data_IF_720679010373
#
_entry.id   IF_720679010373
#
_cell.length_a   1.000
_cell.length_b   1.000
_cell.length_c   1.000
_cell.angle_alpha   90.00
_cell.angle_beta   90.00
_cell.angle_gamma   90.00
#
_symmetry.space_group_name_H-M   'P 1'
#
loop_
_entity.id
_entity.type
_entity.pdbx_description
1 polymer ?
#
# COMPACT_ATOMS: atom_id res chain seq x y z
N UNK A 1 -12.39 -10.02 16.89
CA UNK A 1 -12.67 -8.73 17.17
C UNK A 1 -12.78 -8.49 18.15
N UNK A 2 -14.67 -8.86 18.14
CA UNK A 2 -15.08 -8.43 19.23
C UNK A 2 -15.08 -8.37 20.73
N UNK A 3 -14.66 -9.76 20.96
CA UNK A 3 -13.68 -10.38 22.07
C UNK A 3 -12.49 -10.10 22.79
N UNK A 4 -11.92 -9.43 21.74
CA UNK A 4 -10.71 -9.00 21.77
C UNK A 4 -10.82 -7.21 22.54
N UNK A 5 -11.84 -6.62 21.43
CA UNK A 5 -11.73 -5.16 22.23
C UNK A 5 -12.76 -4.80 23.22
N UNK A 6 -13.96 -5.94 23.37
CA UNK A 6 -14.05 -5.89 25.03
C UNK A 6 -13.59 -6.44 26.23
N UNK A 7 -12.21 -7.61 25.65
CA UNK A 7 -11.27 -7.65 27.23
C UNK A 7 -10.68 -6.30 26.89
N UNK A 8 -10.04 -5.50 26.63
CA UNK A 8 -9.54 -4.23 26.55
C UNK A 8 -10.28 -2.79 27.44
N UNK A 9 -11.85 -3.25 27.05
CA UNK A 9 -12.48 -1.88 27.78
C UNK A 9 -12.60 -3.12 29.01
N UNK A 10 -12.62 -4.30 29.39
CA UNK A 10 -13.00 -4.73 30.60
C UNK A 10 -11.97 -4.20 31.89
N UNK A 11 -10.71 -4.76 31.04
CA UNK A 11 -8.95 -3.98 31.60
C UNK A 11 -8.95 -2.85 31.79
N UNK A 12 -9.91 -1.62 31.54
CA UNK A 12 -9.73 -0.10 31.16
C UNK A 12 -8.59 0.57 30.63
N UNK A 13 -8.33 -0.89 29.05
CA UNK A 13 -6.96 -0.48 28.11
C UNK A 13 -7.48 0.37 27.66
N UNK A 14 -8.49 0.44 27.07
CA UNK A 14 -9.06 1.07 25.88
C UNK A 14 -8.52 2.12 25.31
N UNK A 15 -8.07 3.63 26.17
CA UNK A 15 -7.96 4.75 26.01
C UNK A 15 -6.48 4.73 25.95
N UNK A 16 -5.99 3.91 25.87
CA UNK A 16 -4.52 3.91 26.27
C UNK A 16 -3.70 2.92 25.40
N UNK A 17 -4.81 2.00 24.73
CA UNK A 17 -4.29 1.13 23.75
C UNK A 17 -4.40 1.40 21.88
N UNK A 18 -3.03 1.35 21.36
CA UNK A 18 -3.54 1.67 19.82
C UNK A 18 -3.56 0.04 19.21
N UNK A 19 -5.04 0.25 18.51
CA UNK A 19 -5.25 -1.03 17.91
C UNK A 19 -4.86 -1.23 16.96
N UNK A 20 -4.04 -1.30 15.49
CA UNK A 20 -4.35 -1.77 14.51
C UNK A 20 -4.39 -3.00 13.50
N UNK A 21 -5.41 -3.35 13.06
CA UNK A 21 -6.04 -4.24 12.06
C UNK A 21 -5.73 -3.72 10.87
N UNK A 22 -4.82 -5.09 10.11
CA UNK A 22 -4.29 -5.18 8.46
C UNK A 22 -4.19 -6.26 8.35
N UNK A 23 -3.63 -6.17 6.98
CA UNK A 23 -3.25 -7.16 6.29
C UNK A 23 -1.56 -7.18 5.36
N UNK A 24 -0.98 -8.34 5.47
CA UNK A 24 0.28 -8.40 5.07
C UNK A 24 0.36 -8.00 3.46
N UNK A 25 -0.73 -8.31 2.45
CA UNK A 25 -0.92 -8.84 1.01
C UNK A 25 -2.03 -8.33 0.99
N UNK A 26 -2.51 -8.72 0.02
CA UNK A 26 -3.81 -8.72 -0.57
C UNK A 26 -4.50 -9.78 -0.93
N UNK A 27 -5.73 -10.11 -1.15
CA UNK A 27 -6.00 -11.68 -1.57
C UNK A 27 -5.43 -12.74 -1.92
N UNK A 28 -4.93 -13.97 -1.38
CA UNK A 28 -4.31 -15.31 -1.82
C UNK A 28 -5.25 -15.79 -2.70
N UNK A 29 -5.14 -15.90 -4.16
CA UNK A 29 -6.01 -16.55 -4.65
C UNK A 29 -5.44 -17.76 -5.80
N UNK A 30 -3.54 -17.18 -6.31
CA UNK A 30 -2.82 -18.23 -7.06
C UNK A 30 -1.30 -17.66 -6.11
N UNK A 31 -1.26 -18.21 -5.69
CA UNK A 31 0.49 -18.11 -5.01
C UNK A 31 1.27 -19.31 -5.15
N UNK A 32 0.89 -20.28 -6.32
CA UNK A 32 1.56 -21.59 -6.50
C UNK A 32 0.99 -22.79 -5.51
N UNK A 33 0.20 -22.76 -4.57
CA UNK A 33 -0.54 -23.74 -3.80
C UNK A 33 -1.73 -24.52 -4.51
N UNK A 34 -1.70 -26.00 -4.36
CA UNK A 34 -2.53 -26.65 -5.04
C UNK A 34 -4.31 -26.53 -4.20
N UNK A 35 -4.51 -25.54 -3.73
CA UNK A 35 -5.81 -25.79 -2.36
C UNK A 35 -6.69 -24.94 -3.16
N UNK A 36 -6.65 -25.31 -4.54
CA UNK A 36 -8.24 -24.80 -5.50
C UNK A 36 -8.65 -23.30 -4.97
N UNK A 37 -8.13 -22.64 -4.58
CA UNK A 37 -8.48 -21.02 -4.20
C UNK A 37 -9.05 -20.81 -5.27
N UNK A 38 -8.36 -20.39 -6.51
CA UNK A 38 -9.13 -20.05 -7.66
C UNK A 38 -10.85 -20.80 -8.21
N UNK A 39 -10.94 -21.55 -7.83
CA UNK A 39 -12.01 -22.19 -8.06
C UNK A 39 -13.16 -22.23 -6.96
N UNK A 40 -12.59 -22.60 -6.14
CA UNK A 40 -13.76 -22.21 -4.68
C UNK A 40 -14.23 -20.50 -4.48
N UNK A 41 -13.50 -19.85 -5.14
CA UNK A 41 -13.84 -18.55 -4.79
C UNK A 41 -15.22 -17.96 -5.69
N UNK A 42 -14.93 -18.49 -6.54
CA UNK A 42 -16.18 -18.58 -7.02
C UNK A 42 -16.86 -17.01 -7.71
N UNK A 43 -17.85 -16.46 -7.57
CA UNK A 43 -17.76 -15.29 -7.76
C UNK A 43 -17.25 -14.27 -6.82
N UNK A 44 -16.92 -14.88 -5.78
CA UNK A 44 -16.53 -13.46 -4.68
C UNK A 44 -15.53 -13.02 -5.33
N UNK A 45 -15.28 -11.55 -5.08
CA UNK A 45 -14.39 -10.93 -4.99
C UNK A 45 -13.80 -9.99 -4.49
N UNK A 46 -12.52 -10.88 -3.57
CA UNK A 46 -12.18 -10.80 -2.40
C UNK A 46 -11.42 -9.44 -2.40
N UNK A 47 -10.44 -8.71 -3.42
CA UNK A 47 -10.77 -7.14 -3.49
C UNK A 47 -11.33 -6.10 -4.11
N UNK A 48 -12.58 -6.81 -3.87
CA UNK A 48 -13.63 -5.84 -4.38
C UNK A 48 -13.32 -5.48 -6.13
N UNK A 49 -13.14 -4.04 -6.59
CA UNK A 49 -13.00 -3.47 -7.58
C UNK A 49 -11.55 -3.49 -7.83
N UNK A 50 -10.65 -3.85 -7.04
CA UNK A 50 -9.47 -3.75 -7.77
C UNK A 50 -8.47 -5.17 -7.78
N UNK A 51 -7.90 -4.71 -8.96
CA UNK A 51 -7.08 -6.00 -9.80
C UNK A 51 -5.97 -6.33 -9.09
N UNK A 52 -6.00 -7.73 -9.42
CA UNK A 52 -4.86 -8.56 -8.88
C UNK A 52 -5.04 -8.92 -7.44
N UNK A 53 -4.08 -9.83 -7.01
CA UNK A 53 -3.94 -10.76 -5.67
C UNK A 53 -2.56 -10.56 -5.08
N UNK A 54 -2.21 -11.02 -4.04
CA UNK A 54 -0.96 -11.25 -3.51
C UNK A 54 -0.08 -11.72 -4.92
N UNK A 55 0.80 -11.49 -4.69
CA UNK A 55 2.16 -11.34 -5.80
C UNK A 55 1.77 -10.55 -7.17
N UNK A 56 1.38 -10.08 -8.03
CA UNK A 56 0.85 -9.31 -8.41
C UNK A 56 1.10 -7.95 -8.19
N UNK A 57 1.65 -6.65 -8.88
CA UNK A 57 1.68 -5.72 -8.83
C UNK A 57 0.31 -4.28 -8.81
N UNK A 58 -0.73 -4.63 -9.18
CA UNK A 58 -1.95 -4.50 -9.18
C UNK A 58 -2.27 -3.77 -7.91
N UNK A 59 -2.95 -2.91 -7.38
CA UNK A 59 -3.87 -2.70 -6.46
C UNK A 59 -4.61 -3.39 -5.51
N UNK A 60 -4.93 -4.38 -6.08
CA UNK A 60 -5.41 -5.31 -5.26
C UNK A 60 -4.65 -6.90 -4.62
N UNK A 61 -3.70 -6.48 -5.02
CA UNK A 61 -2.11 -7.68 -4.49
C UNK A 61 -1.36 -6.58 -3.17
N UNK A 62 -1.55 -5.10 -3.15
CA UNK A 62 -0.85 -4.55 -2.16
C UNK A 62 -2.15 -3.53 -1.83
N UNK A 63 -2.84 -2.94 -2.24
CA UNK A 63 -4.12 -2.33 -1.37
C UNK A 63 -4.98 -2.87 -0.34
N UNK A 64 -4.28 -2.99 0.84
CA UNK A 64 -4.72 -3.78 1.87
C UNK A 64 -6.04 -3.08 2.73
N UNK A 65 -6.46 -3.53 3.46
CA UNK A 65 -7.59 -3.16 4.86
C UNK A 65 -6.21 -2.75 6.11
N UNK A 66 -7.10 -1.52 6.36
CA UNK A 66 -6.02 -0.71 7.16
C UNK A 66 -7.24 0.20 8.46
N UNK A 67 -7.00 -0.48 9.41
CA UNK A 67 -7.99 0.20 10.45
C UNK A 67 -7.16 0.39 11.70
N UNK A 68 -7.17 1.73 11.93
CA UNK A 68 -6.86 2.38 13.52
C UNK A 68 -7.63 2.39 14.29
N UNK A 69 -7.26 2.00 15.46
CA UNK A 69 -8.40 2.81 16.73
C UNK A 69 -7.88 2.53 17.68
N UNK A 70 -7.85 4.27 18.38
CA UNK A 70 -7.55 4.80 19.68
C UNK A 70 -8.53 5.93 20.22
N UNK A 71 -9.47 5.18 20.65
CA UNK A 71 -10.03 6.17 21.30
C UNK A 71 -10.01 7.79 22.19
N UNK A 72 -9.34 7.72 22.86
CA UNK A 72 -8.58 8.85 23.29
C UNK A 72 -8.16 9.86 22.62
N UNK A 73 -7.55 9.41 21.16
CA UNK A 73 -7.30 10.55 20.08
C UNK A 73 -7.45 10.35 19.02
N UNK A 74 -8.20 9.26 18.83
CA UNK A 74 -8.46 9.30 16.90
C UNK A 74 -10.29 8.85 17.19
N UNK A 75 -10.99 10.24 16.09
CA UNK A 75 -12.10 9.54 16.48
C UNK A 75 -12.44 9.24 14.90
N UNK A 76 -14.23 8.59 15.06
CA UNK A 76 -14.30 7.58 13.88
C UNK A 76 -14.41 8.37 12.76
N UNK A 77 -13.62 7.91 11.61
CA UNK A 77 -13.63 8.29 10.40
C UNK A 77 -12.84 7.37 9.11
N UNK A 78 -13.39 8.07 7.77
CA UNK A 78 -12.97 7.03 6.74
C UNK A 78 -11.55 8.48 6.39
N UNK A 79 -10.58 8.07 5.83
CA UNK A 79 -9.23 8.48 5.37
C UNK A 79 -8.42 7.95 4.17
N UNK A 80 -8.61 8.74 2.92
CA UNK A 80 -7.97 8.64 1.72
C UNK A 80 -6.42 8.63 1.57
N UNK A 81 -5.69 9.22 2.86
CA UNK A 81 -4.43 9.79 3.07
C UNK A 81 -3.81 8.28 2.31
N UNK A 82 -2.50 8.54 1.63
CA UNK A 82 -2.24 7.66 1.14
C UNK A 82 -1.20 7.01 2.09
N UNK A 83 -1.59 6.05 2.77
CA UNK A 83 -0.43 5.32 4.10
C UNK A 83 0.43 4.15 3.56
N UNK A 84 1.68 3.46 4.04
CA UNK A 84 2.40 2.14 4.08
C UNK A 84 2.24 1.94 5.37
N UNK A 85 2.63 0.51 5.61
CA UNK A 85 2.92 -0.05 7.14
C UNK A 85 3.84 0.24 7.06
N UNK A 86 4.99 0.29 6.35
CA UNK A 86 6.66 0.89 6.71
C UNK A 86 6.02 2.28 7.17
N UNK A 87 5.76 2.59 7.56
CA UNK A 87 5.38 3.88 8.00
C UNK A 87 5.40 3.96 9.36
N UNK A 88 4.70 2.47 9.75
CA UNK A 88 4.19 2.72 11.47
C UNK A 88 5.63 2.87 11.86
N UNK A 89 6.56 2.55 12.15
CA UNK A 89 8.07 2.50 12.42
C UNK A 89 8.12 4.00 12.97
N UNK A 90 8.45 5.17 11.83
CA UNK A 90 8.72 6.24 12.00
C UNK A 90 7.67 6.79 12.57
N UNK A 91 6.64 7.09 12.91
CA UNK A 91 4.76 7.24 12.91
C UNK A 91 5.37 7.01 14.70
N UNK A 92 5.15 5.97 14.65
CA UNK A 92 5.34 5.72 16.22
C UNK A 92 6.82 5.89 16.84
N UNK A 93 7.90 6.10 15.84
CA UNK A 93 8.70 6.67 16.94
C UNK A 93 8.85 8.44 17.26
N UNK A 94 8.34 8.92 16.56
CA UNK A 94 7.74 10.28 16.21
C UNK A 94 6.60 10.38 17.27
N UNK A 95 5.52 9.55 17.49
CA UNK A 95 5.28 9.42 18.82
C UNK A 95 5.53 9.96 19.75
N UNK A 96 6.37 8.48 20.29
CA UNK A 96 7.13 8.24 21.47
C UNK A 96 8.08 9.05 21.81
N UNK A 97 8.38 10.28 20.62
CA UNK A 97 9.85 11.19 21.15
C UNK A 97 11.62 10.33 20.72
N UNK A 98 11.24 9.14 19.90
CA UNK A 98 12.34 8.37 20.11
C UNK A 98 13.00 8.61 18.51
N UNK A 99 14.59 8.95 18.75
CA UNK A 99 15.16 9.17 17.45
C UNK A 99 15.21 7.79 16.86
N UNK A 100 15.29 7.61 15.52
CA UNK A 100 15.06 6.18 14.36
C UNK A 100 15.80 7.00 13.41
N UNK A 101 16.74 5.72 12.35
CA UNK A 101 17.91 5.88 11.71
C UNK A 101 16.92 6.47 10.14
N UNK A 102 17.98 7.87 9.88
CA UNK A 102 17.44 8.18 8.46
C UNK A 102 17.62 7.46 7.50
N UNK A 103 17.92 6.74 7.55
CA UNK A 103 18.33 5.77 6.23
C UNK A 103 17.52 4.99 5.93
N UNK A 104 16.35 4.52 6.46
CA UNK A 104 15.21 4.18 6.77
C UNK A 104 14.28 4.53 5.61
N UNK A 105 13.53 3.45 4.66
CA UNK A 105 11.94 3.77 3.69
C UNK A 105 11.18 4.35 4.40
N UNK A 106 10.82 4.28 6.33
CA UNK A 106 10.30 4.51 7.05
C UNK A 106 9.82 6.08 6.86
N UNK A 107 8.57 6.75 7.01
CA UNK A 107 8.48 7.94 6.86
C UNK A 107 7.55 8.20 7.76
N UNK A 108 8.06 9.40 8.73
CA UNK A 108 6.80 9.90 9.64
C UNK A 108 5.03 10.32 9.07
N UNK A 109 4.16 9.46 8.57
CA UNK A 109 2.84 9.79 8.57
C UNK A 109 2.03 9.84 9.70
N UNK A 110 2.59 10.02 10.84
CA UNK A 110 1.59 9.88 11.53
C UNK A 110 0.36 10.86 12.07
N UNK A 111 0.31 11.68 11.28
CA UNK A 111 -1.04 12.64 11.44
C UNK A 111 -2.03 12.29 10.80
N UNK A 112 -1.27 11.48 9.39
CA UNK A 112 -2.30 10.62 8.42
C UNK A 112 -2.81 9.35 9.41
N UNK A 113 -1.48 8.42 9.75
CA UNK A 113 -2.49 7.12 11.10
C UNK A 113 -3.70 7.98 11.82
N UNK A 114 -3.61 9.12 12.58
CA UNK A 114 -4.35 9.50 13.50
C UNK A 114 -5.71 10.62 12.88
N UNK A 115 -5.47 10.43 11.80
CA UNK A 115 -6.73 10.97 11.38
C UNK A 115 -6.34 12.04 11.27
N UNK A 116 -5.68 13.53 11.28
CA UNK A 116 -5.71 14.25 11.51
C UNK A 116 -5.07 14.99 10.24
N UNK A 117 -4.48 14.48 9.50
CA UNK A 117 -3.88 14.84 7.68
C UNK A 117 -4.56 14.11 6.96
N UNK A 118 -5.33 14.40 6.22
CA UNK A 118 -5.41 14.10 4.71
C UNK A 118 -4.24 13.59 3.89
N UNK A 119 -3.29 14.16 3.85
CA UNK A 119 -1.62 14.05 3.63
C UNK A 119 -1.10 12.80 4.07
N UNK A 120 -0.87 12.51 3.29
CA UNK A 120 0.23 10.91 3.77
C UNK A 120 1.26 10.86 2.76
N UNK A 121 1.60 9.62 2.27
CA UNK A 121 2.85 9.52 1.27
C UNK A 121 3.04 10.46 -0.25
N UNK A 122 3.16 10.41 -0.81
CA UNK A 122 3.43 11.16 -1.95
C UNK A 122 3.47 10.30 -3.33
N UNK A 123 4.79 9.42 -2.93
CA UNK A 123 5.07 8.13 -4.01
C UNK A 123 5.33 7.36 -2.85
N UNK A 124 5.42 6.09 -3.65
CA UNK A 124 5.74 4.38 -3.18
C UNK A 124 6.06 3.81 -4.13
N UNK A 125 7.73 3.33 -4.20
CA UNK A 125 7.98 1.36 -4.71
C UNK A 125 7.38 0.69 -4.15
N UNK A 126 6.86 0.02 -4.77
CA UNK A 126 6.07 -1.61 -4.59
C UNK A 126 7.30 -2.30 -5.28
N UNK A 127 7.63 -3.49 -4.56
CA UNK A 127 8.43 -4.73 -4.93
C UNK A 127 7.43 -5.79 -4.96
N UNK A 128 7.38 -6.01 -6.32
CA UNK A 128 7.01 -7.72 -6.22
C UNK A 128 8.15 -8.68 -6.99
N UNK A 129 8.04 -9.99 -6.74
CA UNK A 129 8.81 -11.08 -7.08
C UNK A 129 9.30 -10.91 -8.50
N UNK A 130 9.03 -10.25 -9.27
CA UNK A 130 9.44 -10.44 -10.85
C UNK A 130 9.34 -8.70 -11.53
N UNK A 131 8.99 -8.04 -10.90
CA UNK A 131 8.47 -6.48 -11.53
C UNK A 131 8.66 -5.68 -10.29
N UNK A 132 8.49 -4.25 -10.52
CA UNK A 132 7.82 -3.03 -9.97
C UNK A 132 6.56 -2.43 -10.04
N UNK A 133 5.95 -1.97 -8.99
CA UNK A 133 5.28 -0.54 -9.02
C UNK A 133 5.85 0.56 -8.58
N UNK A 134 5.32 1.56 -9.09
CA UNK A 134 5.41 3.25 -8.72
C UNK A 134 3.98 3.56 -8.85
N UNK A 135 3.82 3.96 -7.41
CA UNK A 135 2.34 4.82 -7.22
C UNK A 135 2.87 6.22 -7.13
N UNK A 136 2.45 7.26 -7.27
CA UNK A 136 2.37 8.58 -7.32
C UNK A 136 0.97 9.45 -7.15
N UNK A 137 0.45 9.95 -6.41
CA UNK A 137 -0.84 10.28 -6.30
C UNK A 137 -1.86 9.47 -6.87
N UNK A 138 -2.83 9.99 -8.04
CA UNK A 138 -3.44 9.05 -8.87
C UNK A 138 -2.97 7.93 -9.84
N UNK A 139 -1.40 8.30 -9.63
CA UNK A 139 -0.89 7.34 -11.47
C UNK A 139 -0.12 5.99 -10.48
N UNK A 140 -0.26 5.17 -11.40
CA UNK A 140 0.32 3.82 -11.17
C UNK A 140 1.09 3.17 -12.44
N UNK A 141 2.15 3.27 -11.84
CA UNK A 141 3.06 3.21 -13.11
C UNK A 141 3.96 1.70 -13.47
N UNK A 142 3.97 0.61 -13.52
CA UNK A 142 4.37 -0.90 -14.04
C UNK A 142 5.50 -0.42 -15.02
N UNK A 143 6.56 -0.44 -14.52
CA UNK A 143 8.03 -0.55 -15.68
C UNK A 143 7.65 -1.71 -16.28
N UNK A 144 8.80 -1.73 -17.38
CA UNK A 144 8.89 -3.01 -18.72
C UNK A 144 9.71 -3.91 -17.31
N UNK A 145 9.07 -5.22 -17.88
CA UNK A 145 9.49 -6.51 -17.16
C UNK A 145 8.90 -7.41 -17.83
N UNK A 146 9.89 -8.65 -17.87
CA UNK A 146 10.16 -9.88 -18.21
C UNK A 146 9.75 -9.74 -19.95
N UNK A 147 8.35 -10.31 -20.24
CA UNK A 147 7.68 -10.70 -21.22
C UNK A 147 6.76 -9.48 -21.71
N UNK A 148 7.05 -8.61 -20.58
CA UNK A 148 6.03 -6.76 -21.44
C UNK A 148 6.82 -5.88 -21.33
N UNK A 149 7.43 -5.75 -22.69
CA UNK A 149 8.83 -4.74 -23.05
C UNK A 149 8.15 -3.33 -22.70
N UNK A 150 6.84 -2.81 -22.58
CA UNK A 150 6.62 -1.35 -22.73
C UNK A 150 6.09 -1.46 -21.45
N UNK A 151 5.80 -0.18 -20.67
CA UNK A 151 5.39 0.42 -19.77
C UNK A 151 3.82 0.37 -19.49
N UNK A 152 3.63 0.05 -18.46
CA UNK A 152 1.79 -0.20 -18.11
C UNK A 152 1.45 1.28 -17.33
N UNK A 153 0.97 1.81 -17.68
CA UNK A 153 0.13 3.44 -16.89
C UNK A 153 -1.13 3.28 -16.55
N UNK A 154 -1.39 3.34 -15.32
CA UNK A 154 -2.92 3.66 -15.21
C UNK A 154 -3.18 4.95 -14.09
N UNK A 155 -4.69 5.58 -14.57
CA UNK A 155 -5.22 6.58 -13.65
C UNK A 155 -6.00 5.96 -12.70
N UNK A 156 -5.62 5.82 -11.90
CA UNK A 156 -6.47 5.28 -10.52
C UNK A 156 -8.09 6.25 -9.51
N UNK A 157 -7.74 7.24 -10.21
CA UNK A 157 -9.09 8.18 -9.92
C UNK A 157 -10.25 7.94 -10.98
N UNK A 158 -9.99 7.66 -12.07
CA UNK A 158 -10.63 7.63 -13.48
C UNK A 158 -10.91 5.64 -12.84
N UNK A 159 -9.81 4.58 -13.28
CA UNK A 159 -9.56 3.28 -13.56
C UNK A 159 -9.50 3.11 -12.60
N UNK A 160 -10.19 2.63 -11.02
CA UNK A 160 -9.59 2.07 -9.85
C UNK A 160 -9.01 0.86 -10.29
N UNK A 161 -9.34 -0.33 -10.78
CA UNK A 161 -9.41 -1.28 -11.16
C UNK A 161 -8.49 -1.67 -12.27
N UNK A 162 -7.28 -0.66 -12.60
CA UNK A 162 -6.45 -0.88 -13.51
C UNK A 162 -7.00 -1.64 -14.96
N UNK A 163 -7.70 -1.58 -15.65
CA UNK A 163 -8.18 -2.20 -16.62
C UNK A 163 -7.69 -1.49 -18.02
N UNK A 164 -7.34 -0.29 -17.80
CA UNK A 164 -6.90 0.65 -19.53
C UNK A 164 -5.45 1.40 -19.13
N UNK A 165 -4.43 0.41 -19.47
CA UNK A 165 -3.57 1.07 -20.12
C UNK A 165 -3.44 2.26 -21.12
N UNK A 166 -3.56 3.66 -20.10
CA UNK A 166 -3.13 4.64 -20.85
C UNK A 166 -1.77 5.28 -21.15
N UNK A 167 -0.78 4.38 -21.04
CA UNK A 167 0.71 4.72 -21.51
C UNK A 167 1.00 5.35 -22.51
N UNK A 168 0.25 4.84 -23.67
CA UNK A 168 0.50 5.68 -24.82
C UNK A 168 -0.08 7.29 -24.78
N UNK A 169 -1.27 7.38 -24.49
CA UNK A 169 -2.01 8.31 -24.22
C UNK A 169 -1.32 9.86 -23.15
N UNK A 170 -0.49 9.10 -22.54
CA UNK A 170 0.54 10.14 -21.29
C UNK A 170 1.78 9.96 -21.50
N UNK A 171 2.58 9.73 -22.81
CA UNK A 171 3.68 9.53 -22.86
C UNK A 171 5.09 10.28 -21.88
N UNK A 172 4.49 11.89 -21.68
CA UNK A 172 5.34 12.57 -20.91
C UNK A 172 5.01 12.09 -19.60
N UNK A 173 3.80 11.53 -18.91
CA UNK A 173 3.70 11.43 -17.68
C UNK A 173 4.51 10.27 -17.32
N UNK A 174 4.28 9.01 -18.29
CA UNK A 174 5.17 7.62 -18.30
C UNK A 174 6.15 8.09 -18.17
N UNK A 175 7.04 9.52 -18.61
CA UNK A 175 8.48 9.60 -18.78
C UNK A 175 8.75 10.43 -17.26
N UNK A 176 7.57 11.06 -16.51
CA UNK A 176 7.76 12.08 -15.83
C UNK A 176 7.95 10.29 -14.52
N UNK A 177 7.23 9.66 -14.27
CA UNK A 177 7.14 8.82 -13.09
C UNK A 177 8.27 7.59 -13.24
N UNK A 178 8.63 7.55 -14.52
CA UNK A 178 9.75 6.51 -14.78
C UNK A 178 10.91 7.69 -14.48
N UNK A 179 11.58 8.52 -14.82
CA UNK A 179 12.85 8.98 -14.27
C UNK A 179 12.39 9.53 -12.78
N UNK A 180 11.42 9.62 -12.10
CA UNK A 180 11.56 9.41 -10.09
C UNK A 180 11.47 7.95 -10.14
N UNK A 181 11.04 7.44 -10.64
CA UNK A 181 11.31 5.58 -10.19
C UNK A 181 12.81 5.29 -10.09
N UNK A 182 13.43 5.58 -11.42
CA UNK A 182 14.58 5.08 -11.67
C UNK A 182 15.60 6.15 -10.72
N UNK A 183 15.62 7.65 -10.35
CA UNK A 183 16.47 8.16 -9.48
C UNK A 183 15.94 7.83 -7.83
N UNK A 184 14.77 7.17 -7.47
CA UNK A 184 14.54 6.45 -6.02
C UNK A 184 15.30 5.22 -6.08
N UNK A 185 15.45 4.34 -6.97
CA UNK A 185 16.37 3.14 -7.07
C UNK A 185 17.42 3.60 -7.27
N UNK A 186 18.29 4.32 -7.49
CA UNK A 186 19.20 4.49 -7.99
C UNK A 186 19.96 5.36 -5.99
N UNK A 187 19.06 6.18 -5.53
CA UNK A 187 19.31 6.56 -4.47
C UNK A 187 19.07 5.32 -3.22
N UNK A 188 18.89 4.21 -3.18
CA UNK A 188 18.50 3.29 -2.42
C UNK A 188 20.11 2.27 -2.40
N UNK A 189 20.67 2.23 -3.60
CA UNK A 189 21.96 1.56 -4.18
C UNK A 189 21.79 -0.01 -4.48
N UNK A 190 20.36 -0.20 -4.37
CA UNK A 190 19.72 -1.19 -5.27
C UNK A 190 19.91 -1.07 -6.70
N UNK A 191 21.27 -1.80 -6.95
CA UNK A 191 21.00 -2.15 -8.76
C UNK A 191 20.26 -3.27 -8.65
N UNK A 192 19.30 -3.34 -9.39
CA UNK A 192 18.56 -4.63 -9.54
C UNK A 192 18.82 -4.41 -11.19
N UNK A 193 19.87 -5.80 -11.22
CA UNK A 193 20.11 -6.28 -12.50
C UNK A 193 18.56 -6.86 -12.93
N UNK A 194 17.98 -6.79 -14.46
CA UNK A 194 16.78 -7.63 -14.29
C UNK A 194 17.71 -8.50 -16.00
#
# INVERSE_FOLDING_TARGET
MDEFLNTLDALGLTENTIVVLTSDNGPVLDDGYKDRAVELVGEHRPAGPLRGWKTTMYDGGVRIPFMLRWPAVVKPQVSDAFVCQMDLLASFAKLLGVTYPDKLDSRSTLKAFLGKSKKGREALVIEGMFNYAYRKGDWALIPPYRNHPHCLLYNLKEDIGQQHNVAEKYPDKVKELTDEFEALKESTGKKTKF
#
